data_IF_245947185829
#
_entry.id   IF_245947185829
#
_cell.length_a   1.000
_cell.length_b   1.000
_cell.length_c   1.000
_cell.angle_alpha   90.00
_cell.angle_beta   90.00
_cell.angle_gamma   90.00
#
_symmetry.space_group_name_H-M   'P 1'
#
loop_
_entity.id
_entity.type
_entity.pdbx_description
1 polymer ?
#
# COMPACT_ATOMS: atom_id res chain seq x y z
N UNK A 1 -20.93 -14.29 41.76
CA UNK A 1 -21.28 -13.32 40.58
C UNK A 1 -21.54 -12.09 40.84
N UNK A 2 -20.96 -11.60 39.93
CA UNK A 2 -21.16 -11.97 37.88
C UNK A 2 -20.30 -11.56 37.07
N UNK A 3 -20.81 -12.12 36.03
CA UNK A 3 -19.86 -11.79 34.82
C UNK A 3 -20.28 -10.71 34.01
N UNK A 4 -19.55 -10.09 33.81
CA UNK A 4 -19.87 -9.25 32.11
C UNK A 4 -19.35 -9.73 30.77
N UNK A 5 -20.28 -10.45 30.31
CA UNK A 5 -19.73 -10.71 28.56
C UNK A 5 -20.02 -9.11 27.83
N UNK A 6 -18.70 -9.08 27.16
CA UNK A 6 -18.48 -8.05 26.60
C UNK A 6 -18.60 -9.61 24.87
N UNK A 7 -19.79 -8.53 24.70
CA UNK A 7 -20.52 -8.76 23.02
C UNK A 7 -19.83 -7.74 21.88
N UNK A 8 -18.45 -8.69 21.36
CA UNK A 8 -18.75 -7.85 20.13
C UNK A 8 -18.79 -8.31 18.86
N UNK A 9 -19.86 -7.49 17.99
CA UNK A 9 -20.88 -7.50 17.06
C UNK A 9 -19.69 -7.25 16.13
N UNK A 10 -19.63 -7.90 14.66
CA UNK A 10 -19.32 -7.63 13.73
C UNK A 10 -20.58 -6.85 12.64
N UNK A 11 -20.34 -6.00 12.61
CA UNK A 11 -21.27 -5.13 11.21
C UNK A 11 -20.67 -5.04 10.03
N UNK A 12 -21.25 -5.13 8.87
CA UNK A 12 -20.56 -5.25 7.33
C UNK A 12 -21.91 -4.42 6.93
N UNK A 13 -20.72 -3.25 6.59
CA UNK A 13 -21.45 -2.46 5.83
C UNK A 13 -21.02 -1.92 4.40
N UNK A 14 -21.84 -2.29 3.00
CA UNK A 14 -21.78 -2.56 1.95
C UNK A 14 -22.58 -1.26 1.16
N UNK A 15 -21.85 -0.18 1.02
CA UNK A 15 -21.85 0.54 -0.16
C UNK A 15 -21.23 1.54 0.35
N UNK A 16 -20.39 2.39 -0.58
CA UNK A 16 -19.40 3.18 -1.20
C UNK A 16 -20.45 4.45 -1.43
N UNK A 17 -20.35 5.68 -0.74
CA UNK A 17 -20.54 7.06 -1.05
C UNK A 17 -19.75 8.12 -0.25
N UNK A 18 -18.87 8.62 -0.54
CA UNK A 18 -18.63 9.90 0.10
C UNK A 18 -18.14 10.21 1.12
N UNK A 19 -17.41 10.20 2.21
CA UNK A 19 -17.37 11.07 3.08
C UNK A 19 -16.79 12.26 3.25
N UNK A 20 -17.58 13.37 3.23
CA UNK A 20 -17.07 14.56 3.46
C UNK A 20 -16.94 15.07 5.08
N UNK A 21 -15.91 15.27 5.44
CA UNK A 21 -15.38 15.65 7.41
C UNK A 21 -16.39 17.18 7.02
N UNK A 22 -16.80 17.60 7.91
CA UNK A 22 -17.54 18.81 8.22
C UNK A 22 -17.71 18.81 9.61
N UNK A 23 -16.62 19.23 10.19
CA UNK A 23 -16.43 19.60 11.80
C UNK A 23 -16.56 21.00 12.01
N UNK A 24 -17.56 20.92 13.13
CA UNK A 24 -18.43 22.11 13.88
C UNK A 24 -17.54 22.61 15.05
N UNK A 25 -16.62 23.71 15.24
CA UNK A 25 -16.33 23.77 16.43
C UNK A 25 -17.42 24.54 17.32
N UNK A 26 -17.95 23.84 18.54
CA UNK A 26 -18.65 24.68 19.29
C UNK A 26 -17.55 25.44 19.87
N UNK A 27 -17.72 26.50 20.00
CA UNK A 27 -16.54 27.05 21.11
C UNK A 27 -18.15 28.54 22.54
N UNK A 28 -17.69 27.62 23.50
CA UNK A 28 -18.26 28.30 24.83
C UNK A 28 -17.25 29.66 24.94
N UNK A 29 -17.94 30.75 24.53
CA UNK A 29 -16.95 31.85 24.90
C UNK A 29 -17.08 32.16 26.11
N UNK A 30 -15.96 31.93 27.41
CA UNK A 30 -15.59 32.81 28.37
C UNK A 30 -14.85 34.41 27.78
N UNK A 31 -15.04 35.52 28.67
CA UNK A 31 -14.25 36.58 28.33
C UNK A 31 -13.05 36.81 28.90
N UNK A 32 -12.12 37.19 27.75
CA UNK A 32 -11.04 38.42 28.11
C UNK A 32 -9.51 37.58 28.63
N UNK A 33 -9.29 37.10 27.79
CA UNK A 33 -7.63 37.28 27.55
C UNK A 33 -6.86 36.81 26.72
N UNK A 34 -6.30 38.64 26.24
CA UNK A 34 -5.24 38.34 25.33
C UNK A 34 -4.88 38.04 24.04
N UNK A 35 -4.62 38.84 22.40
CA UNK A 35 -4.90 38.86 21.39
C UNK A 35 -3.09 38.34 21.05
N UNK A 36 -2.43 38.37 21.43
CA UNK A 36 -1.49 37.77 20.92
C UNK A 36 -0.55 36.30 21.13
N UNK A 37 -0.90 35.66 20.53
CA UNK A 37 -0.29 34.08 19.95
C UNK A 37 -1.22 32.95 19.57
N UNK A 38 -2.31 33.30 18.32
CA UNK A 38 -2.21 32.07 18.09
C UNK A 38 -1.09 31.99 16.90
N UNK A 39 -0.12 31.21 17.67
CA UNK A 39 0.81 30.37 16.70
C UNK A 39 -0.08 29.13 16.62
N UNK A 40 -0.32 29.03 14.97
CA UNK A 40 -0.67 28.03 14.22
C UNK A 40 -0.43 27.19 14.29
N UNK A 41 -0.79 26.27 14.93
CA UNK A 41 -0.33 24.71 15.00
C UNK A 41 -1.15 23.82 13.73
N UNK A 42 -0.33 24.17 12.60
CA UNK A 42 -0.28 24.12 11.20
C UNK A 42 -0.19 22.09 11.87
N UNK A 43 -1.41 20.93 12.55
CA UNK A 43 -1.80 20.24 12.19
C UNK A 43 -1.72 19.56 10.85
N UNK A 44 -0.23 19.09 10.57
CA UNK A 44 0.11 18.66 9.00
C UNK A 44 -1.23 17.46 8.76
N UNK A 45 -2.28 17.21 7.90
CA UNK A 45 -2.60 16.30 7.54
C UNK A 45 -1.67 15.29 7.08
N UNK A 46 -1.16 14.36 7.46
CA UNK A 46 -0.89 13.29 7.21
C UNK A 46 -1.50 12.85 5.87
N UNK A 47 -0.66 13.63 4.70
CA UNK A 47 -0.79 13.20 3.04
C UNK A 47 -0.07 11.83 3.41
N UNK A 48 -1.46 10.72 3.52
CA UNK A 48 -0.88 9.28 3.27
C UNK A 48 0.05 9.33 1.76
N UNK A 49 1.20 9.22 1.91
CA UNK A 49 2.03 9.32 0.68
C UNK A 49 1.81 7.97 0.22
N UNK A 50 1.24 7.39 -0.70
CA UNK A 50 0.95 6.31 -1.19
C UNK A 50 2.43 6.37 -2.25
N UNK A 51 3.49 5.64 -2.19
CA UNK A 51 4.55 5.33 -2.96
C UNK A 51 4.79 4.26 -4.03
N UNK A 52 4.77 5.21 -5.08
CA UNK A 52 4.18 4.29 -6.12
C UNK A 52 5.71 3.28 -6.47
N UNK A 53 5.73 1.52 -6.66
CA UNK A 53 6.52 0.39 -7.20
C UNK A 53 6.26 0.31 -8.46
N UNK A 54 5.06 0.52 -8.85
CA UNK A 54 5.31 -0.18 -10.14
C UNK A 54 3.52 1.28 -10.43
N UNK A 55 3.37 2.26 -11.60
CA UNK A 55 2.68 2.83 -11.32
C UNK A 55 1.23 1.54 -11.88
N UNK A 56 0.43 2.74 -11.69
CA UNK A 56 -1.20 1.78 -12.00
C UNK A 56 -1.35 1.71 -13.47
N UNK A 57 -2.37 0.75 -13.62
CA UNK A 57 -2.58 0.23 -14.81
C UNK A 57 -1.35 0.14 -15.64
N UNK A 58 -0.25 -0.63 -15.47
CA UNK A 58 0.92 -1.39 -16.06
C UNK A 58 0.80 -2.16 -16.84
N UNK A 59 0.56 -2.31 -18.29
CA UNK A 59 0.63 -3.78 -18.85
C UNK A 59 1.74 -4.53 -18.51
N UNK A 60 1.09 -5.78 -17.98
CA UNK A 60 2.30 -7.20 -18.35
C UNK A 60 2.14 -7.85 -19.28
N UNK A 61 3.20 -7.92 -20.25
CA UNK A 61 2.98 -9.18 -21.34
C UNK A 61 4.27 -9.73 -21.15
N UNK A 62 5.30 -9.67 -20.52
CA UNK A 62 6.49 -10.21 -20.07
C UNK A 62 7.11 -10.13 -18.87
N UNK A 63 8.21 -10.62 -18.05
CA UNK A 63 8.90 -10.19 -17.13
C UNK A 63 9.53 -8.91 -17.08
N UNK A 64 9.29 -8.07 -15.89
CA UNK A 64 9.25 -6.86 -15.99
C UNK A 64 9.87 -6.41 -14.27
N UNK A 65 10.34 -4.79 -14.47
CA UNK A 65 10.34 -4.41 -13.20
C UNK A 65 9.86 -3.12 -12.79
N UNK A 66 9.86 -2.22 -11.84
CA UNK A 66 9.09 -0.88 -12.18
C UNK A 66 10.29 0.19 -11.51
N UNK A 67 10.33 0.77 -11.24
CA UNK A 67 11.25 1.53 -10.94
C UNK A 67 11.86 1.88 -9.54
N UNK A 68 12.97 2.45 -9.15
CA UNK A 68 13.76 1.83 -8.42
C UNK A 68 13.34 3.06 -7.49
N UNK A 69 12.68 3.11 -5.79
CA UNK A 69 11.80 3.75 -5.31
C UNK A 69 12.46 3.99 -3.67
N UNK A 70 12.43 4.90 -3.55
CA UNK A 70 13.37 5.75 -2.71
C UNK A 70 12.56 5.56 -1.04
N UNK A 71 12.51 5.06 0.24
CA UNK A 71 11.90 4.81 1.02
C UNK A 71 11.93 5.69 2.47
N UNK A 72 12.93 7.02 2.66
CA UNK A 72 13.20 7.79 3.02
C UNK A 72 12.82 7.57 4.60
N UNK A 73 11.88 8.13 5.03
CA UNK A 73 11.77 7.90 6.84
C UNK A 73 10.50 6.44 6.79
N UNK A 74 10.32 5.61 5.45
CA UNK A 74 9.82 4.58 5.69
C UNK A 74 11.14 3.36 6.05
N UNK A 75 12.41 4.08 5.79
CA UNK A 75 13.62 3.02 6.17
C UNK A 75 13.56 2.36 7.61
N UNK A 76 13.63 0.82 7.47
CA UNK A 76 13.47 0.49 8.93
C UNK A 76 12.45 0.00 9.51
N UNK A 77 11.12 0.77 8.96
CA UNK A 77 9.42 0.15 9.42
C UNK A 77 8.68 -0.53 8.68
N UNK A 78 7.89 -0.83 9.21
CA UNK A 78 6.72 -2.05 8.51
C UNK A 78 5.98 -1.06 8.10
N UNK A 79 5.80 -1.61 6.80
CA UNK A 79 5.03 -0.96 5.48
C UNK A 79 3.93 -1.94 4.65
N UNK A 80 2.90 -1.12 4.28
CA UNK A 80 1.91 -2.02 3.65
C UNK A 80 2.40 -1.98 1.88
N UNK A 81 2.62 -3.09 1.70
CA UNK A 81 2.73 -3.12 0.42
C UNK A 81 1.06 -3.38 -0.73
N UNK A 82 0.76 -2.78 -1.47
CA UNK A 82 -0.41 -3.07 -2.00
C UNK A 82 -0.79 -3.26 -3.45
N UNK A 83 -0.93 -4.74 -3.43
CA UNK A 83 -0.85 -4.98 -5.33
C UNK A 83 -2.21 -4.93 -5.84
N UNK A 84 -2.18 -4.72 -6.99
CA UNK A 84 -4.03 -4.30 -7.01
C UNK A 84 -3.93 -4.82 -8.92
N UNK A 85 -4.82 -5.57 -9.24
CA UNK A 85 -4.65 -6.27 -10.70
C UNK A 85 -6.49 -5.46 -11.21
N UNK A 86 -6.49 -5.41 -12.04
CA UNK A 86 -7.23 -3.86 -12.65
C UNK A 86 -7.92 -4.93 -13.79
N UNK A 87 -6.75 -5.81 -14.75
CA UNK A 87 -7.36 -6.49 -16.05
C UNK A 87 -6.24 -8.01 -15.98
N UNK A 88 -7.08 -8.65 -16.82
CA UNK A 88 -6.73 -10.32 -16.70
C UNK A 88 -7.58 -11.22 -18.21
N UNK A 89 -6.99 -11.95 -18.50
CA UNK A 89 -7.95 -12.79 -19.48
C UNK A 89 -7.51 -14.19 -18.91
N UNK A 90 -8.59 -15.40 -19.60
CA UNK A 90 -8.37 -16.57 -18.89
C UNK A 90 -7.37 -17.18 -18.50
N UNK A 91 -6.54 -17.69 -17.64
CA UNK A 91 -5.79 -19.16 -18.14
C UNK A 91 -4.03 -18.50 -17.84
N UNK A 92 -4.01 -17.88 -17.08
CA UNK A 92 -2.78 -16.82 -16.92
C UNK A 92 -2.35 -16.95 -15.40
N UNK A 93 -1.18 -16.26 -15.20
CA UNK A 93 -0.81 -16.09 -13.87
C UNK A 93 0.53 -14.75 -14.04
N UNK A 94 0.07 -14.01 -12.82
CA UNK A 94 0.88 -12.90 -12.41
C UNK A 94 1.57 -13.24 -11.18
N UNK A 95 2.81 -12.94 -11.07
CA UNK A 95 3.57 -13.71 -10.02
C UNK A 95 4.33 -12.30 -9.57
N UNK A 96 4.60 -12.04 -8.51
CA UNK A 96 4.92 -10.48 -8.42
C UNK A 96 5.65 -10.29 -6.42
N UNK A 97 7.14 -10.18 -6.94
CA UNK A 97 8.07 -9.83 -5.77
C UNK A 97 8.37 -8.33 -5.59
N UNK A 98 8.64 -8.06 -4.42
CA UNK A 98 9.68 -7.01 -3.90
C UNK A 98 10.71 -7.32 -3.47
N UNK A 99 11.81 -6.74 -4.23
CA UNK A 99 13.30 -6.43 -3.82
C UNK A 99 13.25 -5.22 -3.29
N UNK A 100 14.52 -5.75 -2.43
CA UNK A 100 15.22 -4.01 -1.80
C UNK A 100 16.75 -3.84 -2.51
N UNK A 101 17.32 -2.91 -1.52
CA UNK A 101 18.40 -2.02 -2.34
C UNK A 101 19.67 -1.35 -1.24
N UNK A 102 20.39 -1.13 -0.82
CA UNK A 102 21.15 0.12 0.10
C UNK A 102 21.07 1.13 -0.81
N UNK A 103 21.64 0.87 -1.83
CA UNK A 103 22.00 1.79 -3.35
C UNK A 103 20.96 2.29 -4.41
N UNK A 104 19.78 1.28 -4.63
CA UNK A 104 19.05 1.01 -5.81
C UNK A 104 19.37 1.01 -7.26
N UNK A 105 20.39 0.39 -6.71
CA UNK A 105 21.00 -0.66 -8.43
C UNK A 105 21.31 -1.97 -7.85
N UNK A 106 21.47 -2.47 -7.04
CA UNK A 106 22.00 -3.80 -6.31
C UNK A 106 20.72 -4.08 -5.88
N UNK A 107 19.98 -4.91 -6.17
CA UNK A 107 18.40 -5.61 -5.71
C UNK A 107 18.65 -7.26 -5.29
N UNK A 108 20.00 -7.55 -5.16
CA UNK A 108 20.78 -8.63 -4.89
C UNK A 108 19.68 -10.27 -5.45
N UNK A 109 19.94 -11.13 -4.54
CA UNK A 109 19.05 -12.33 -5.54
C UNK A 109 18.13 -12.87 -4.92
N UNK A 110 17.53 -12.76 -3.80
CA UNK A 110 16.79 -12.82 -2.85
C UNK A 110 15.74 -11.62 -2.59
N UNK A 111 14.36 -11.90 -3.29
CA UNK A 111 13.33 -11.11 -2.80
C UNK A 111 12.78 -10.77 -1.25
N UNK A 112 12.46 -9.43 -0.99
CA UNK A 112 12.11 -9.28 0.26
C UNK A 112 10.61 -10.09 1.08
N UNK A 113 9.77 -10.30 -0.59
CA UNK A 113 8.58 -10.57 -0.21
C UNK A 113 7.89 -10.94 -1.54
N UNK A 114 7.28 -12.04 -1.62
CA UNK A 114 6.71 -12.76 -2.79
C UNK A 114 4.84 -12.78 -2.59
N UNK A 115 3.94 -12.08 -3.31
CA UNK A 115 2.26 -12.25 -3.24
C UNK A 115 2.76 -13.91 -3.74
N UNK A 116 0.87 -14.49 -3.28
CA UNK A 116 0.94 -15.07 -3.80
C UNK A 116 0.22 -15.14 -5.25
N UNK A 117 0.63 -16.10 -6.43
CA UNK A 117 0.52 -16.43 -7.87
C UNK A 117 -0.84 -15.60 -7.80
N UNK A 118 -1.29 -14.55 -8.66
CA UNK A 118 -2.73 -14.22 -9.05
C UNK A 118 -3.13 -14.56 -10.15
N UNK A 119 -4.44 -14.68 -10.83
CA UNK A 119 -4.90 -15.81 -11.60
C UNK A 119 -5.75 -14.64 -12.10
N UNK A 120 -6.55 -13.26 -10.52
CA UNK A 120 -8.24 -12.72 -10.87
C UNK A 120 -7.83 -11.41 -10.73
N UNK A 121 -8.53 -10.69 -11.09
CA UNK A 121 -8.70 -8.94 -10.46
C UNK A 121 -8.74 -8.80 -9.22
N UNK A 122 -8.12 -7.83 -8.39
CA UNK A 122 -8.09 -7.47 -7.33
C UNK A 122 -7.22 -7.23 -6.32
N UNK A 123 -7.82 -6.42 -5.16
CA UNK A 123 -6.46 -5.62 -4.49
C UNK A 123 -6.14 -6.56 -3.20
N UNK A 124 -4.70 -6.65 -2.85
CA UNK A 124 -4.30 -7.79 -2.63
C UNK A 124 -3.17 -6.73 -1.39
N UNK A 125 -3.05 -6.59 -0.06
CA UNK A 125 -2.58 -5.88 0.89
C UNK A 125 -1.79 -7.02 1.41
N UNK A 126 -0.35 -6.47 1.59
CA UNK A 126 0.42 -7.43 2.44
C UNK A 126 1.63 -6.29 3.28
N UNK A 127 2.11 -6.61 4.51
CA UNK A 127 2.24 -6.33 5.36
C UNK A 127 4.11 -6.77 5.69
N UNK A 128 5.13 -6.08 4.80
CA UNK A 128 6.16 -5.52 4.81
C UNK A 128 6.85 -5.35 6.01
N UNK A 129 7.57 -6.26 7.00
CA UNK A 129 8.46 -5.41 8.08
C UNK A 129 9.99 -5.28 7.48
N UNK A 130 10.40 -4.11 7.62
CA UNK A 130 11.54 -4.10 7.25
C UNK A 130 12.99 -3.52 8.53
N UNK A 131 11.94 -4.17 9.81
CA UNK A 131 13.00 -3.61 11.37
C UNK A 131 14.20 -3.83 11.29
N UNK A 132 13.86 -5.17 10.83
CA UNK A 132 15.29 -6.53 10.75
C UNK A 132 16.29 -6.01 9.97
N UNK A 133 16.22 -5.60 8.44
CA UNK A 133 16.58 -4.59 7.46
C UNK A 133 16.92 -3.31 7.22
N UNK A 134 17.39 -2.55 8.03
CA UNK A 134 17.25 -1.16 8.36
C UNK A 134 18.58 -0.13 7.24
N UNK A 135 19.58 -1.62 6.91
CA UNK A 135 20.33 -1.06 5.22
C UNK A 135 18.98 -1.32 4.00
N UNK A 136 18.51 -1.34 3.93
CA UNK A 136 17.33 -1.45 2.74
C UNK A 136 16.94 0.01 2.77
N UNK A 137 17.18 0.67 1.57
CA UNK A 137 16.72 2.45 1.52
C UNK A 137 15.71 2.12 0.12
N UNK A 138 16.14 1.61 -0.74
CA UNK A 138 15.16 1.20 -2.14
C UNK A 138 14.55 0.28 -1.96
N UNK A 139 13.18 0.23 -2.88
CA UNK A 139 12.29 -1.23 -2.89
C UNK A 139 12.14 -1.19 -4.70
N UNK A 140 12.27 -2.07 -5.49
CA UNK A 140 11.70 -2.42 -6.04
C UNK A 140 10.74 -3.48 -6.63
N UNK A 141 9.41 -3.11 -7.67
CA UNK A 141 8.39 -4.08 -7.76
C UNK A 141 9.19 -5.09 -9.04
N UNK A 142 8.83 -6.35 -8.85
CA UNK A 142 8.88 -6.93 -10.16
C UNK A 142 8.31 -8.03 -10.60
N UNK A 143 7.76 -8.65 -11.61
CA UNK A 143 6.88 -9.23 -12.13
C UNK A 143 7.32 -10.58 -12.93
N UNK A 144 6.59 -11.38 -12.75
CA UNK A 144 6.48 -12.58 -14.10
C UNK A 144 4.94 -13.19 -14.13
N UNK A 145 5.25 -13.36 -15.66
CA UNK A 145 3.48 -13.77 -16.27
C UNK A 145 3.92 -14.59 -17.18
N UNK A 146 2.86 -15.83 -17.04
CA UNK A 146 2.96 -17.03 -17.81
C UNK A 146 1.14 -17.16 -17.88
N UNK A 147 1.16 -18.13 -19.25
CA UNK A 147 0.02 -18.50 -20.13
C UNK A 147 0.35 -19.82 -20.57
N UNK A 148 -1.21 -20.33 -20.15
CA UNK A 148 -1.36 -21.82 -20.52
C UNK A 148 -2.57 -22.14 -21.36
N UNK A 149 -3.43 -21.19 -21.66
CA UNK A 149 -4.66 -21.08 -22.26
C UNK A 149 -4.60 -21.16 -23.40
N UNK A 150 -5.71 -21.70 -24.42
CA UNK A 150 -5.93 -21.31 -26.11
C UNK A 150 -6.01 -20.09 -26.57
N UNK A 151 -5.86 -19.46 -27.54
CA UNK A 151 -6.33 -18.14 -27.99
C UNK A 151 -5.04 -17.43 -28.06
N UNK A 152 -5.16 -16.08 -27.86
CA UNK A 152 -3.96 -14.84 -27.45
C UNK A 152 -2.82 -15.68 -27.04
N UNK A 153 -1.60 -15.77 -27.67
CA UNK A 153 -0.60 -16.93 -26.96
C UNK A 153 0.27 -15.75 -25.92
N UNK A 154 0.11 -14.43 -25.89
CA UNK A 154 0.63 -13.54 -25.04
C UNK A 154 -0.18 -13.38 -23.77
N UNK A 155 0.53 -13.26 -22.46
CA UNK A 155 -0.15 -12.99 -21.28
C UNK A 155 -0.74 -11.43 -21.38
N UNK A 156 -1.55 -11.02 -20.60
CA UNK A 156 -2.31 -9.59 -20.44
C UNK A 156 -2.44 -9.46 -18.72
N UNK A 157 -1.77 -8.46 -18.67
CA UNK A 157 -2.39 -8.15 -17.01
C UNK A 157 -2.41 -6.75 -16.81
N UNK A 158 -3.44 -6.31 -16.43
CA UNK A 158 -2.97 -4.75 -15.80
C UNK A 158 -3.29 -4.93 -14.40
N UNK A 159 -1.84 -4.03 -13.62
CA UNK A 159 -2.13 -3.92 -12.31
C UNK A 159 -1.32 -2.79 -12.15
N UNK A 160 -0.56 -2.25 -10.54
CA UNK A 160 -0.09 -1.82 -9.96
C UNK A 160 0.53 -2.36 -8.78
N UNK A 161 1.52 -1.50 -8.26
CA UNK A 161 1.87 -1.90 -6.94
C UNK A 161 2.85 -0.73 -6.14
N UNK A 162 1.69 -0.20 -5.14
CA UNK A 162 1.72 0.87 -3.99
C UNK A 162 2.46 0.57 -2.77
N UNK A 163 3.27 1.52 -1.90
CA UNK A 163 3.55 1.45 -0.79
C UNK A 163 3.03 2.44 0.30
N UNK A 164 2.54 1.53 1.37
CA UNK A 164 1.73 2.82 2.42
C UNK A 164 2.67 2.75 3.64
N UNK A 165 2.67 3.60 4.19
CA UNK A 165 3.13 3.38 5.82
C UNK A 165 1.79 2.74 6.29
N UNK A 166 2.60 1.69 7.07
CA UNK A 166 1.73 0.92 8.28
C UNK A 166 1.24 1.42 9.44
N UNK A 167 -0.21 1.60 9.58
CA UNK A 167 -0.75 2.69 10.94
C UNK A 167 -0.42 1.77 11.99
N UNK A 168 0.13 2.66 13.04
CA UNK A 168 0.61 2.15 14.99
C UNK A 168 -0.72 1.27 14.83
N UNK A 169 -0.20 0.18 15.07
CA UNK A 169 -1.47 -0.87 15.74
C UNK A 169 -1.50 -0.73 17.31
#
# INVERSE_FOLDING_TARGET
>A
MRSERVMVGFFWDPRPRDLVYVFFPGVLASPGLDRSACRLMMTSNATTHNLVLVPADTEAEAPGHGGSLELGALAGKPVLVVLRVTEVIEQESLHVSVSGSAEGSDWGTKALFWFPERFYRGVTPAALDLSQRPEVKFLQGRWEVNRWGRGTPRPHFKFGLEVQELPPG
#
